data_IF_740714524920
#
_entry.id   IF_740714524920
#
_cell.length_a   1.000
_cell.length_b   1.000
_cell.length_c   1.000
_cell.angle_alpha   90.00
_cell.angle_beta   90.00
_cell.angle_gamma   90.00
#
_symmetry.space_group_name_H-M   'P 1'
#
loop_
_entity.id
_entity.type
_entity.pdbx_description
1 polymer ?
#
# COMPACT_ATOMS: atom_id res chain seq x y z
N UNK A 1 -6.87 -2.71 24.30
CA UNK A 1 -7.86 -4.03 24.45
C UNK A 1 -8.23 -4.92 25.48
N UNK A 2 -8.15 -4.50 26.96
CA UNK A 2 -8.36 -5.12 28.20
C UNK A 2 -9.74 -4.25 28.27
N UNK A 3 -10.74 -3.72 27.75
CA UNK A 3 -12.13 -3.26 27.60
C UNK A 3 -12.57 -3.05 26.58
N UNK A 4 -12.32 -4.24 25.36
CA UNK A 4 -12.99 -4.55 24.07
C UNK A 4 -12.70 -3.30 23.47
N UNK A 5 -12.53 -2.40 23.54
CA UNK A 5 -12.20 -1.39 22.42
C UNK A 5 -11.53 -2.00 21.47
N UNK A 6 -12.20 -1.37 20.13
CA UNK A 6 -11.55 -1.80 18.74
C UNK A 6 -10.70 -0.71 18.43
N UNK A 7 -9.51 -0.89 18.25
CA UNK A 7 -7.85 0.03 17.94
C UNK A 7 -7.70 -0.64 16.31
N UNK A 8 -7.71 0.30 15.75
CA UNK A 8 -7.36 0.73 14.04
C UNK A 8 -6.85 1.97 13.80
N UNK A 9 -6.15 1.81 12.47
CA UNK A 9 -4.94 2.83 12.14
C UNK A 9 -6.10 3.84 11.33
N UNK A 10 -5.28 4.69 11.28
CA UNK A 10 -5.64 6.11 10.68
C UNK A 10 -6.15 5.41 8.56
N UNK A 11 -5.30 4.23 8.41
CA UNK A 11 -5.57 3.94 7.19
C UNK A 11 -6.76 3.17 7.43
N UNK A 12 -7.11 2.19 8.07
CA UNK A 12 -8.15 1.39 8.28
C UNK A 12 -9.56 2.21 8.11
N UNK A 13 -9.27 3.57 9.28
CA UNK A 13 -10.23 4.17 9.37
C UNK A 13 -10.74 5.06 8.17
N UNK A 14 -9.62 5.91 7.22
CA UNK A 14 -9.57 6.13 6.26
C UNK A 14 -10.44 5.17 5.22
N UNK A 15 -10.02 4.11 5.05
CA UNK A 15 -10.53 3.05 4.03
C UNK A 15 -12.21 2.65 4.40
N UNK A 16 -12.64 3.09 5.65
CA UNK A 16 -13.82 2.60 5.97
C UNK A 16 -15.23 4.20 5.38
N UNK A 17 -14.36 5.32 5.55
CA UNK A 17 -15.23 6.30 5.66
C UNK A 17 -14.97 7.24 3.61
N UNK A 18 -13.80 6.37 2.84
CA UNK A 18 -14.07 6.99 1.32
C UNK A 18 -15.38 6.91 0.91
N UNK A 19 -15.51 7.86 -0.01
CA UNK A 19 -16.36 8.71 -0.48
C UNK A 19 -16.32 7.98 -2.22
N UNK A 20 -17.58 8.72 -2.76
CA UNK A 20 -17.48 8.17 -4.24
C UNK A 20 -16.86 9.30 -4.92
N UNK A 21 -15.96 8.95 -5.94
CA UNK A 21 -15.52 10.00 -6.71
C UNK A 21 -16.74 10.73 -7.61
N UNK A 22 -16.72 12.29 -8.05
CA UNK A 22 -18.01 13.13 -8.27
C UNK A 22 -17.98 12.72 -10.15
N UNK A 23 -17.11 12.20 -10.55
CA UNK A 23 -16.72 11.64 -11.84
C UNK A 23 -17.21 10.29 -12.40
N UNK A 24 -17.02 9.80 -10.96
CA UNK A 24 -16.80 7.87 -11.60
C UNK A 24 -17.63 7.43 -10.61
N UNK A 25 -18.44 7.98 -9.90
CA UNK A 25 -19.49 7.27 -9.40
C UNK A 25 -19.08 6.01 -8.02
N UNK A 26 -17.51 5.67 -8.06
CA UNK A 26 -17.10 5.15 -7.19
C UNK A 26 -16.08 5.53 -6.62
N UNK A 27 -15.58 4.92 -4.96
CA UNK A 27 -14.38 5.59 -4.54
C UNK A 27 -13.37 5.47 -5.30
N UNK A 28 -12.40 6.41 -5.02
CA UNK A 28 -11.02 6.67 -6.09
C UNK A 28 -10.72 5.43 -5.71
N UNK A 29 -9.52 4.27 -6.35
CA UNK A 29 -8.69 3.51 -6.32
C UNK A 29 -7.77 3.91 -5.31
N UNK A 30 -6.84 3.12 -4.50
CA UNK A 30 -5.88 3.36 -3.95
C UNK A 30 -4.74 2.01 -3.93
N UNK A 31 -3.26 3.07 -4.44
CA UNK A 31 -2.35 2.31 -4.85
C UNK A 31 -1.14 2.18 -3.53
N UNK A 32 -1.28 1.15 -2.94
CA UNK A 32 -0.41 1.12 -1.58
C UNK A 32 0.78 0.56 -1.68
N UNK A 33 2.09 1.74 -0.89
CA UNK A 33 2.89 0.76 -1.14
C UNK A 33 4.15 0.81 0.27
N UNK A 34 4.86 -0.12 0.42
CA UNK A 34 5.60 -0.26 1.22
C UNK A 34 7.02 -1.20 1.54
N UNK A 35 7.12 -1.34 2.34
CA UNK A 35 9.06 -1.96 2.20
C UNK A 35 9.32 -1.01 3.22
N UNK A 36 11.06 -1.42 3.71
CA UNK A 36 11.93 -0.68 4.37
C UNK A 36 12.24 0.35 4.07
N UNK A 37 12.45 0.30 3.03
CA UNK A 37 13.39 1.40 2.00
C UNK A 37 12.55 1.54 0.50
N UNK A 38 12.62 3.18 0.11
CA UNK A 38 12.47 3.55 -0.86
C UNK A 38 11.04 3.56 -0.86
N UNK A 39 9.92 3.37 -0.05
CA UNK A 39 8.34 3.66 0.34
C UNK A 39 7.94 5.20 -0.81
N UNK A 40 8.80 5.93 -0.02
CA UNK A 40 8.20 7.84 -0.14
C UNK A 40 9.02 7.70 -1.80
N UNK A 41 10.25 7.59 -2.23
CA UNK A 41 10.59 7.62 -3.95
C UNK A 41 9.38 6.87 -4.75
N UNK A 42 9.31 5.58 -4.40
CA UNK A 42 8.44 5.31 -4.94
C UNK A 42 6.67 5.71 -5.09
N UNK A 43 6.29 6.12 -3.79
CA UNK A 43 5.38 6.61 -3.78
C UNK A 43 4.94 8.10 -4.55
N UNK A 44 6.32 8.83 -4.77
CA UNK A 44 6.35 10.06 -5.10
C UNK A 44 6.42 9.97 -6.53
N UNK A 45 6.88 8.93 -7.25
CA UNK A 45 6.89 8.19 -8.96
C UNK A 45 5.87 8.04 -8.88
N UNK A 46 5.00 7.31 -8.30
CA UNK A 46 3.50 6.48 -8.98
C UNK A 46 2.77 7.89 -9.16
N UNK A 47 2.79 8.98 -8.12
CA UNK A 47 1.51 10.12 -8.10
C UNK A 47 2.25 10.76 -9.41
N UNK A 48 3.40 11.50 -9.32
CA UNK A 48 4.40 11.93 -10.60
C UNK A 48 3.41 11.28 -12.01
N UNK A 49 3.41 10.11 -12.40
CA UNK A 49 3.62 9.53 -13.67
C UNK A 49 2.13 9.63 -14.06
N UNK A 50 0.95 9.60 -12.68
CA UNK A 50 -0.09 9.45 -12.98
C UNK A 50 -0.84 10.41 -13.38
N UNK A 51 -0.39 11.95 -12.41
CA UNK A 51 -0.24 13.39 -12.97
C UNK A 51 -0.34 13.12 -14.28
N UNK A 52 1.34 13.17 -14.87
CA UNK A 52 1.45 13.15 -16.17
C UNK A 52 0.93 12.54 -17.20
N UNK A 53 -0.18 11.42 -16.80
CA UNK A 53 -1.29 10.83 -17.41
C UNK A 53 -2.71 11.77 -17.55
N UNK A 54 -3.06 12.96 -16.37
CA UNK A 54 -4.00 13.73 -16.52
C UNK A 54 -4.69 13.50 -15.43
N UNK A 55 -4.47 12.36 -14.60
CA UNK A 55 -5.17 12.16 -13.33
C UNK A 55 -4.89 12.94 -12.03
N UNK A 56 -5.60 13.52 -11.31
CA UNK A 56 -5.63 13.54 -9.88
C UNK A 56 -5.01 12.56 -9.27
N UNK A 57 -3.99 12.48 -8.63
CA UNK A 57 -3.42 11.54 -7.93
C UNK A 57 -2.14 11.98 -6.56
N UNK A 58 -3.03 12.40 -5.82
CA UNK A 58 -2.15 12.77 -4.70
C UNK A 58 -1.40 11.64 -3.70
N UNK A 59 -0.20 12.22 -3.02
CA UNK A 59 0.21 11.18 -2.57
C UNK A 59 -0.22 11.19 -1.06
N UNK A 60 -0.18 10.04 -0.12
CA UNK A 60 -1.12 10.13 1.35
C UNK A 60 -0.29 9.23 2.65
N UNK A 61 -1.03 8.80 2.98
CA UNK A 61 -0.60 8.24 4.47
C UNK A 61 1.06 8.27 5.30
N UNK A 62 1.75 7.81 5.32
CA UNK A 62 3.06 7.69 6.03
C UNK A 62 3.95 8.76 5.10
N UNK A 63 3.72 9.24 4.61
CA UNK A 63 4.82 10.62 3.47
C UNK A 63 4.44 11.91 4.61
N UNK A 64 6.27 12.64 4.33
CA UNK A 64 5.74 13.83 4.80
C UNK A 64 6.20 14.34 3.46
N UNK A 65 5.60 15.33 3.01
CA UNK A 65 5.70 15.60 1.98
C UNK A 65 5.77 17.25 2.43
N UNK A 66 6.56 18.25 2.87
CA UNK A 66 6.25 19.83 3.14
C UNK A 66 5.18 20.03 3.83
N UNK A 67 4.65 21.67 3.34
CA UNK A 67 3.85 21.70 4.02
C UNK A 67 2.16 21.67 3.37
N UNK A 68 1.92 20.11 2.73
CA UNK A 68 0.74 19.53 2.30
C UNK A 68 0.52 18.49 2.59
N UNK A 69 1.65 17.82 3.60
CA UNK A 69 1.10 16.25 4.17
C UNK A 69 -0.60 16.81 4.26
N UNK A 70 -1.24 15.85 3.74
CA UNK A 70 -2.85 15.84 3.55
C UNK A 70 -2.72 14.60 4.31
N UNK A 71 -3.68 14.04 5.68
CA UNK A 71 -4.56 13.03 6.28
C UNK A 71 -4.46 12.31 5.47
N UNK A 72 -4.39 10.70 5.81
CA UNK A 72 -5.03 9.97 4.51
C UNK A 72 -6.54 9.90 4.39
N UNK A 73 -7.37 10.30 5.84
CA UNK A 73 -8.29 10.53 6.32
C UNK A 73 -9.25 11.83 5.21
N UNK A 74 -8.54 12.88 5.30
CA UNK A 74 -8.84 13.88 4.26
C UNK A 74 -8.86 13.57 2.64
N UNK A 75 -7.91 12.92 2.77
CA UNK A 75 -7.53 12.52 0.96
C UNK A 75 -9.04 11.16 0.77
N UNK A 76 -9.11 10.51 1.48
CA UNK A 76 -9.99 9.41 1.16
C UNK A 76 -11.40 10.07 1.15
N UNK A 77 -11.87 11.27 1.75
CA UNK A 77 -12.97 11.69 1.92
C UNK A 77 -13.35 12.88 0.88
N UNK A 78 -12.34 13.37 0.23
CA UNK A 78 -12.54 14.41 -1.15
C UNK A 78 -12.74 13.46 -2.38
N UNK A 79 -13.74 14.10 -2.99
CA UNK A 79 -14.88 13.39 -4.09
C UNK A 79 -13.89 13.62 -5.44
N UNK A 80 -12.96 14.32 -5.26
CA UNK A 80 -12.20 15.09 -6.88
C UNK A 80 -11.36 14.26 -7.20
N UNK A 81 -10.50 13.32 -6.47
CA UNK A 81 -9.25 12.72 -6.41
C UNK A 81 -9.47 11.27 -6.99
N UNK A 82 -8.92 11.54 -8.20
CA UNK A 82 -9.13 9.73 -9.57
C UNK A 82 -8.26 9.08 -8.87
N UNK A 83 -7.10 8.84 -8.01
CA UNK A 83 -6.46 7.51 -7.19
C UNK A 83 -5.57 8.31 -6.31
N UNK A 84 -5.69 6.84 -5.09
CA UNK A 84 -4.45 7.45 -4.21
C UNK A 84 -2.93 7.15 -4.30
N UNK A 85 -2.27 7.31 -4.30
CA UNK A 85 -0.91 6.88 -3.92
C UNK A 85 -0.36 6.97 -2.04
N UNK A 86 -0.91 5.59 -1.97
CA UNK A 86 -0.81 5.50 -0.16
C UNK A 86 0.40 4.82 -0.08
N UNK A 87 1.33 5.80 1.06
CA UNK A 87 2.55 5.11 1.55
C UNK A 87 2.26 4.80 2.49
N UNK A 88 2.82 2.97 3.25
CA UNK A 88 1.80 2.67 4.23
C UNK A 88 3.13 2.19 5.10
N UNK A 89 2.81 2.66 6.07
CA UNK A 89 3.96 1.59 7.07
C UNK A 89 3.78 0.29 7.80
N UNK A 90 4.52 -0.33 8.33
CA UNK A 90 3.96 -1.33 9.08
C UNK A 90 3.47 -0.96 10.29
N UNK A 91 3.86 -0.25 11.04
CA UNK A 91 3.03 0.30 11.97
C UNK A 91 1.24 0.21 11.91
N UNK A 92 1.15 1.00 10.72
CA UNK A 92 0.13 1.19 9.85
C UNK A 92 -1.06 0.32 9.67
N UNK A 93 -0.30 -0.34 9.31
CA UNK A 93 -0.44 -2.26 8.43
C UNK A 93 -1.04 -3.02 9.62
N UNK A 94 -0.10 -3.02 10.75
CA UNK A 94 -0.50 -3.56 11.92
C UNK A 94 -2.12 -3.74 12.68
N UNK A 95 -2.97 -2.21 12.41
CA UNK A 95 -3.95 -1.97 12.67
C UNK A 95 -4.80 -1.84 12.05
N UNK A 96 -4.45 -2.62 10.78
CA UNK A 96 -5.52 -2.77 9.59
C UNK A 96 -5.78 -3.98 8.97
N UNK A 97 -6.89 -4.17 9.12
CA UNK A 97 -7.94 -5.47 8.33
C UNK A 97 -8.23 -5.48 7.20
N UNK A 98 -9.11 -4.64 6.90
CA UNK A 98 -10.56 -4.65 6.10
C UNK A 98 -9.61 -3.90 4.73
N UNK A 99 -8.66 -3.60 4.69
CA UNK A 99 -8.10 -2.74 3.37
C UNK A 99 -7.80 -3.80 2.06
N UNK A 100 -8.15 -3.51 1.11
CA UNK A 100 -8.62 -3.84 -0.21
C UNK A 100 -7.84 -3.50 -1.19
N UNK A 101 -6.75 -3.15 -1.71
CA UNK A 101 -5.87 -2.25 -2.77
C UNK A 101 -6.52 -2.37 -4.05
N UNK A 102 -6.23 -1.44 -5.02
CA UNK A 102 -6.29 -1.81 -6.11
C UNK A 102 -5.06 -2.38 -6.80
N UNK A 103 -3.86 -1.71 -7.06
CA UNK A 103 -2.83 -2.67 -6.56
C UNK A 103 -1.76 -1.88 -5.22
N UNK A 104 -0.92 -2.48 -4.93
CA UNK A 104 -0.47 -2.97 -3.92
C UNK A 104 1.42 -3.43 -4.14
N UNK A 105 2.32 -2.81 -3.25
CA UNK A 105 3.77 -3.09 -4.11
C UNK A 105 4.52 -2.91 -2.64
N UNK A 106 5.56 -4.17 -2.72
CA UNK A 106 6.70 -3.85 -1.33
C UNK A 106 7.75 -3.91 -2.29
N UNK A 107 8.61 -2.97 -1.72
CA UNK A 107 9.99 -2.85 -2.34
C UNK A 107 11.05 -3.53 -1.95
N UNK A 108 10.87 -3.73 -0.08
CA UNK A 108 11.94 -4.67 -0.28
C UNK A 108 11.24 -5.20 1.20
N UNK A 109 12.50 -6.03 1.85
CA UNK A 109 12.31 -6.54 3.62
C UNK A 109 13.52 -6.48 3.99
N UNK A 110 13.64 -5.77 5.23
CA UNK A 110 15.26 -5.77 5.62
C UNK A 110 14.85 -5.56 7.38
N UNK A 111 16.04 -5.77 7.68
CA UNK A 111 15.23 -5.97 9.54
C UNK A 111 15.36 -4.09 9.92
N UNK A 112 14.53 -3.87 10.38
CA UNK A 112 14.03 -2.52 10.79
C UNK A 112 12.55 -2.91 12.27
N UNK A 113 12.98 -2.38 12.99
CA UNK A 113 11.43 -1.72 13.82
C UNK A 113 11.19 -3.84 14.91
N UNK A 114 12.17 -4.55 14.58
CA UNK A 114 12.27 -5.82 14.88
C UNK A 114 11.65 -5.99 16.66
N UNK A 115 12.23 -4.87 17.56
CA UNK A 115 11.58 -4.98 18.59
C UNK A 115 9.70 -4.83 18.87
N UNK A 116 9.24 -3.67 18.24
CA UNK A 116 8.24 -3.31 18.22
C UNK A 116 7.24 -4.52 17.87
N UNK A 117 7.65 -5.12 16.21
CA UNK A 117 6.81 -6.11 15.91
C UNK A 117 6.96 -7.37 16.21
N UNK A 118 8.03 -8.03 17.63
CA UNK A 118 8.38 -8.99 18.01
C UNK A 118 9.41 -9.80 17.12
N UNK A 119 9.75 -9.43 16.31
CA UNK A 119 10.56 -10.46 15.11
C UNK A 119 10.18 -9.94 14.06
N UNK A 120 11.48 -10.14 13.01
CA UNK A 120 11.52 -10.21 11.82
C UNK A 120 10.09 -10.75 10.45
N UNK A 121 9.59 -12.12 11.08
CA UNK A 121 8.59 -12.30 10.83
C UNK A 121 7.15 -11.63 10.94
N UNK A 122 6.51 -11.44 12.22
CA UNK A 122 5.97 -10.42 12.62
C UNK A 122 5.76 -9.32 11.61
N UNK A 123 7.43 -8.60 11.54
CA UNK A 123 7.25 -7.30 10.55
C UNK A 123 7.19 -7.65 9.28
N UNK A 124 7.55 -9.06 8.62
CA UNK A 124 7.16 -9.29 7.46
C UNK A 124 5.76 -8.98 7.03
N UNK A 125 5.19 -10.23 7.97
CA UNK A 125 3.53 -10.15 8.03
C UNK A 125 2.82 -9.29 8.49
N UNK A 126 2.96 -8.12 9.05
CA UNK A 126 2.24 -7.30 8.87
C UNK A 126 2.37 -6.09 7.81
N UNK A 127 3.96 -5.85 6.99
CA UNK A 127 3.53 -5.59 5.79
C UNK A 127 2.99 -6.31 4.23
N UNK A 128 3.02 -7.69 4.48
CA UNK A 128 2.30 -8.42 3.35
C UNK A 128 0.77 -8.33 3.16
N UNK A 129 -0.02 -7.78 4.59
CA UNK A 129 -1.28 -6.77 4.48
C UNK A 129 -1.67 -6.24 3.57
N UNK A 130 -1.07 -5.72 2.64
CA UNK A 130 -1.05 -4.73 1.54
C UNK A 130 -1.62 -5.38 0.09
N UNK A 131 -1.17 -6.80 0.54
CA UNK A 131 -1.46 -7.90 -1.14
C UNK A 131 -2.37 -8.53 -0.47
N UNK A 132 -3.39 -8.35 0.70
CA UNK A 132 -4.43 -9.03 0.81
C UNK A 132 -5.75 -8.29 0.39
N UNK A 133 -6.32 -9.15 -0.50
CA UNK A 133 -7.33 -8.92 -1.27
C UNK A 133 -6.96 -7.63 -2.27
N UNK A 134 -5.78 -7.90 -2.98
CA UNK A 134 -5.55 -6.81 -3.56
C UNK A 134 -5.94 -6.63 -4.95
N UNK A 135 -7.01 -6.41 -5.88
CA UNK A 135 -7.72 -6.48 -7.16
C UNK A 135 -6.97 -6.57 -8.33
N UNK A 136 -6.21 -5.65 -8.48
CA UNK A 136 -5.94 -5.47 -9.97
C UNK A 136 -4.07 -6.18 -10.32
N UNK A 137 -3.43 -5.60 -9.11
CA UNK A 137 -1.87 -6.04 -9.52
C UNK A 137 -1.23 -5.90 -7.81
N UNK A 138 -0.42 -6.55 -7.56
CA UNK A 138 0.60 -6.86 -6.88
C UNK A 138 2.25 -6.75 -7.46
N UNK A 139 2.50 -6.02 -6.71
CA UNK A 139 4.71 -5.77 -7.42
C UNK A 139 5.20 -5.70 -6.60
N UNK A 140 6.15 -6.71 -6.81
CA UNK A 140 7.28 -6.90 -5.72
C UNK A 140 8.62 -7.25 -6.50
N UNK A 141 9.72 -6.62 -5.36
CA UNK A 141 11.21 -7.12 -5.60
C UNK A 141 11.03 -8.64 -5.80
N UNK A 142 11.58 -9.24 -7.29
CA UNK A 142 11.88 -10.60 -7.41
C UNK A 142 13.40 -11.14 -6.92
N UNK A 143 14.01 -10.23 -6.72
CA UNK A 143 15.55 -10.52 -5.82
C UNK A 143 15.74 -10.52 -4.22
N UNK A 144 14.66 -10.13 -4.20
CA UNK A 144 13.75 -10.16 -3.05
C UNK A 144 13.74 -11.29 -2.03
N UNK A 145 14.22 -12.29 -1.59
CA UNK A 145 13.45 -14.01 -1.31
C UNK A 145 12.17 -13.80 -0.47
N UNK A 146 12.59 -12.89 0.55
CA UNK A 146 11.39 -12.97 1.41
C UNK A 146 9.75 -11.90 0.69
N UNK A 147 10.23 -10.71 -0.35
CA UNK A 147 9.26 -10.52 -0.65
C UNK A 147 8.56 -11.12 -1.79
N UNK A 148 9.08 -12.50 -2.88
CA UNK A 148 8.97 -13.03 -3.11
C UNK A 148 8.18 -14.17 -2.97
N UNK A 149 8.55 -14.62 -1.45
CA UNK A 149 7.60 -15.73 -0.63
C UNK A 149 6.07 -15.13 -0.17
N UNK A 150 6.07 -13.80 0.14
CA UNK A 150 5.13 -12.98 0.88
C UNK A 150 4.64 -12.33 -0.64
N UNK A 151 4.24 -12.42 -2.07
CA UNK A 151 4.29 -12.21 -3.28
C UNK A 151 3.37 -13.48 -3.34
N UNK A 152 4.04 -14.93 -3.11
CA UNK A 152 3.92 -16.27 -3.63
C UNK A 152 2.62 -16.35 -3.20
N UNK A 153 2.65 -16.38 -1.94
CA UNK A 153 1.55 -16.95 -0.76
C UNK A 153 0.31 -16.00 -0.51
N UNK A 154 1.02 -15.20 -1.21
CA UNK A 154 -0.25 -13.23 -1.00
C UNK A 154 -1.81 -13.44 -1.65
N UNK A 155 -3.14 -13.71 -0.15
CA UNK A 155 -4.14 -14.24 -0.80
C UNK A 155 -5.09 -12.76 -1.52
N UNK A 156 -4.96 -12.87 -2.77
CA UNK A 156 -5.73 -11.71 -3.69
C UNK A 156 -6.54 -11.94 -4.22
N UNK A 157 -7.53 -10.99 -5.31
CA UNK A 157 -8.68 -11.15 -5.65
C UNK A 157 -8.75 -12.20 -6.72
N UNK A 158 -9.77 -12.47 -7.48
CA UNK A 158 -9.60 -13.73 -8.94
C UNK A 158 -8.88 -12.49 -9.99
N UNK A 159 -8.33 -12.81 -10.73
CA UNK A 159 -7.67 -12.22 -11.46
C UNK A 159 -6.51 -10.74 -11.37
N UNK A 160 -6.12 -11.18 -10.72
CA UNK A 160 -5.18 -9.92 -9.64
C UNK A 160 -3.95 -10.27 -9.94
N UNK A 161 -3.16 -9.78 -11.03
CA UNK A 161 -1.74 -10.13 -11.29
C UNK A 161 -0.98 -9.72 -10.40
N UNK A 162 0.08 -11.03 -10.43
CA UNK A 162 1.66 -10.52 -9.77
C UNK A 162 2.54 -10.34 -10.79
N UNK A 163 3.58 -8.78 -10.80
CA UNK A 163 4.42 -8.34 -11.20
C UNK A 163 5.50 -8.38 -10.23
N UNK A 164 6.52 -8.87 -11.07
CA UNK A 164 7.92 -8.88 -10.10
C UNK A 164 8.76 -8.16 -10.73
N UNK A 165 9.62 -7.10 -10.14
CA UNK A 165 10.49 -6.38 -10.89
C UNK A 165 11.92 -6.99 -10.57
N UNK A 166 12.98 -6.18 -11.39
CA UNK A 166 14.51 -7.00 -10.98
C UNK A 166 15.24 -6.29 -11.61
N UNK A 167 16.38 -6.02 -11.59
CA UNK A 167 17.87 -5.66 -12.27
C UNK A 167 18.40 -6.20 -13.24
N UNK A 168 17.68 -7.54 -13.21
CA UNK A 168 18.46 -8.70 -14.00
C UNK A 168 17.19 -8.92 -15.32
N UNK A 169 18.21 -10.39 -16.04
CA UNK A 169 17.15 -10.27 -17.16
C UNK A 169 15.82 -11.11 -16.23
N UNK A 170 14.81 -11.03 -16.63
CA UNK A 170 12.90 -11.66 -16.48
C UNK A 170 13.50 -13.22 -16.20
N UNK A 171 13.00 -13.94 -16.06
CA UNK A 171 12.94 -14.97 -15.53
C UNK A 171 11.17 -15.67 -16.39
N UNK A 172 11.83 -16.61 -17.71
CA UNK A 172 10.36 -16.85 -18.27
C UNK A 172 9.52 -17.68 -17.40
N UNK A 173 8.11 -16.36 -17.47
CA UNK A 173 7.09 -16.67 -16.90
C UNK A 173 6.79 -15.43 -15.79
N UNK A 174 7.66 -14.47 -15.30
CA UNK A 174 7.46 -13.20 -14.94
C UNK A 174 7.21 -12.04 -15.21
#
# INVERSE_FOLDING_TARGET
>A
QRRGIPVMSEVEFAWQLRVNNERTGTPAPWIGITGTNGKTSTTEMTSEMLTACGLDAPTAGNIASGDMSMSLSRCATNPQHDVLCVELSSFQLHFTDSLALDCAAITNIADDHLDWHGGRENYAADKSKVFHNAKRAIVYNAQDAKVSELAAEAQTAEGCRKVGFTLEAPQAGQ
#
